data_IF_710306503759
#
_entry.id   IF_710306503759
#
_cell.length_a   1.000
_cell.length_b   1.000
_cell.length_c   1.000
_cell.angle_alpha   90.00
_cell.angle_beta   90.00
_cell.angle_gamma   90.00
#
_symmetry.space_group_name_H-M   'P 1'
#
loop_
_entity.id
_entity.type
_entity.pdbx_description
1 polymer ?
#
# COMPACT_ATOMS: atom_id res chain seq x y z
N UNK A 1 -7.67 66.30 0.99
CA UNK A 1 -8.51 65.14 1.36
C UNK A 1 -7.57 64.02 1.08
N UNK A 2 -6.56 63.45 1.53
CA UNK A 2 -5.91 62.33 1.43
C UNK A 2 -6.36 61.24 1.32
N UNK A 3 -6.65 60.28 0.56
CA UNK A 3 -7.79 59.35 0.18
C UNK A 3 -6.96 58.30 1.03
N UNK A 4 -7.86 57.60 1.93
CA UNK A 4 -7.24 56.48 2.87
C UNK A 4 -6.99 55.11 1.84
N UNK A 5 -6.03 54.96 2.05
CA UNK A 5 -5.36 53.52 1.59
C UNK A 5 -5.80 52.67 2.88
N UNK A 6 -7.19 52.53 2.97
CA UNK A 6 -7.49 50.89 4.10
C UNK A 6 -6.76 49.74 2.47
N UNK A 7 -5.65 49.15 2.89
CA UNK A 7 -5.37 48.00 2.83
C UNK A 7 -6.38 47.17 3.12
N UNK A 8 -6.91 46.67 2.75
CA UNK A 8 -8.03 45.27 2.80
C UNK A 8 -7.62 44.12 2.72
N UNK A 9 -6.76 44.12 3.97
CA UNK A 9 -5.97 42.36 3.93
C UNK A 9 -7.37 41.55 3.77
N UNK A 10 -7.47 41.24 2.79
CA UNK A 10 -8.99 40.35 2.28
C UNK A 10 -8.54 38.48 2.49
N UNK A 11 -9.10 38.81 4.50
CA UNK A 11 -9.45 37.38 5.24
C UNK A 11 -11.10 36.96 5.03
N UNK A 12 -11.17 36.01 4.88
CA UNK A 12 -12.52 35.24 5.11
C UNK A 12 -12.81 34.07 6.03
N UNK A 13 -13.69 33.75 6.25
CA UNK A 13 -14.25 33.03 7.35
C UNK A 13 -14.50 31.47 6.07
N UNK A 14 -13.56 30.85 6.74
CA UNK A 14 -13.85 29.29 6.40
C UNK A 14 -14.74 28.37 6.71
N UNK A 15 -14.97 27.41 6.38
CA UNK A 15 -15.94 26.28 7.08
C UNK A 15 -15.39 25.37 7.96
N UNK A 16 -15.74 25.51 9.44
CA UNK A 16 -15.38 24.56 10.51
C UNK A 16 -16.14 23.60 10.19
N UNK A 17 -16.61 23.16 9.69
CA UNK A 17 -17.15 21.91 9.28
C UNK A 17 -16.71 20.93 8.36
N UNK A 18 -16.33 21.63 7.48
CA UNK A 18 -15.25 20.63 6.10
C UNK A 18 -13.89 20.34 6.68
N UNK A 19 -13.45 21.67 6.93
CA UNK A 19 -11.81 21.39 7.17
C UNK A 19 -11.28 22.23 8.53
N UNK A 20 -12.67 22.16 9.49
CA UNK A 20 -12.35 22.82 10.64
C UNK A 20 -11.28 21.91 11.52
N UNK A 21 -10.52 22.78 12.87
CA UNK A 21 -9.67 21.81 13.31
C UNK A 21 -9.75 20.47 14.00
N UNK A 22 -11.38 20.21 14.11
CA UNK A 22 -11.32 18.92 14.63
C UNK A 22 -11.40 18.17 13.46
N UNK A 23 -11.56 18.18 12.94
CA UNK A 23 -12.02 17.40 10.87
C UNK A 23 -10.80 17.09 10.87
N UNK A 24 -9.70 18.37 10.68
CA UNK A 24 -8.23 18.03 10.25
C UNK A 24 -7.32 17.13 11.69
N UNK A 25 -7.53 17.28 12.21
CA UNK A 25 -6.91 16.45 13.43
C UNK A 25 -7.70 15.17 13.78
N UNK A 26 -8.41 14.67 13.33
CA UNK A 26 -9.08 13.46 13.27
C UNK A 26 -8.77 12.85 12.28
N UNK A 27 -8.66 13.74 10.89
CA UNK A 27 -8.23 12.78 9.98
C UNK A 27 -6.50 12.98 10.45
N UNK A 28 -5.80 13.62 10.37
CA UNK A 28 -4.20 13.36 11.04
C UNK A 28 -4.12 12.41 11.60
N UNK A 29 -4.78 12.05 12.70
CA UNK A 29 -4.69 11.21 13.75
C UNK A 29 -5.20 9.76 13.18
N UNK A 30 -6.22 9.92 11.85
CA UNK A 30 -6.38 8.58 11.71
C UNK A 30 -5.76 7.76 10.97
N UNK A 31 -5.08 8.58 10.03
CA UNK A 31 -4.06 8.15 8.93
C UNK A 31 -2.58 7.91 9.59
N UNK A 32 -2.42 8.07 10.70
CA UNK A 32 -1.51 7.91 11.47
C UNK A 32 -1.91 6.43 11.92
N UNK A 33 -2.76 6.11 12.74
CA UNK A 33 -3.09 4.57 13.04
C UNK A 33 -3.60 4.12 11.92
N UNK A 34 -4.08 4.52 10.84
CA UNK A 34 -3.48 4.06 9.51
C UNK A 34 -2.32 3.35 9.22
N UNK A 35 -1.48 4.01 8.90
CA UNK A 35 0.00 3.91 8.90
C UNK A 35 0.48 2.82 9.62
N UNK A 36 0.40 2.88 10.77
CA UNK A 36 0.92 2.42 12.29
C UNK A 36 -0.16 0.89 12.10
N UNK A 37 -1.11 0.56 11.83
CA UNK A 37 -1.86 -0.42 11.28
C UNK A 37 -1.52 -1.07 10.34
N UNK A 38 -1.34 -0.65 9.53
CA UNK A 38 -0.52 -1.36 7.86
C UNK A 38 1.01 -2.15 8.27
N UNK A 39 1.37 -0.99 8.48
CA UNK A 39 2.97 -1.17 8.55
C UNK A 39 3.64 -2.39 9.51
N UNK A 40 2.78 -2.55 10.75
CA UNK A 40 2.69 -2.95 11.65
C UNK A 40 2.20 -4.42 11.64
N UNK A 41 1.40 -4.54 10.85
CA UNK A 41 0.38 -5.66 10.91
C UNK A 41 -0.64 -5.99 12.31
N UNK A 42 -0.95 -4.73 12.66
CA UNK A 42 -2.16 -5.43 13.84
C UNK A 42 -3.08 -6.13 13.10
N UNK A 43 -4.15 -6.57 14.40
CA UNK A 43 -4.77 -7.98 14.29
C UNK A 43 -6.06 -6.73 13.77
N UNK A 44 -6.43 -5.95 14.26
CA UNK A 44 -7.52 -5.00 13.63
C UNK A 44 -7.03 -4.13 12.42
N UNK A 45 -6.17 -4.23 11.59
CA UNK A 45 -6.11 -3.80 10.44
C UNK A 45 -6.57 -3.53 9.17
N UNK A 46 -7.67 -4.32 9.39
CA UNK A 46 -8.92 -4.29 8.43
C UNK A 46 -9.81 -3.56 9.11
N UNK A 47 -10.38 -3.42 10.18
CA UNK A 47 -11.51 -2.83 10.93
C UNK A 47 -10.93 -1.30 10.72
N UNK A 48 -9.76 -0.67 10.99
CA UNK A 48 -9.36 -0.22 11.14
C UNK A 48 -9.11 1.03 9.56
N UNK A 49 -8.77 0.07 7.89
CA UNK A 49 -9.07 0.34 7.39
C UNK A 49 -10.52 0.58 6.73
N UNK A 50 -11.31 -0.34 7.51
CA UNK A 50 -12.84 0.27 6.65
C UNK A 50 -13.29 1.48 7.58
N UNK A 51 -12.97 1.92 8.85
CA UNK A 51 -13.34 3.21 9.25
C UNK A 51 -12.66 4.21 8.36
N UNK A 52 -11.30 3.94 7.84
CA UNK A 52 -11.10 4.87 6.86
C UNK A 52 -11.39 4.38 5.56
N UNK A 53 -12.35 4.17 5.21
CA UNK A 53 -13.12 4.18 4.01
C UNK A 53 -14.15 4.83 4.10
N UNK A 54 -15.07 4.65 5.64
CA UNK A 54 -16.17 4.99 5.34
C UNK A 54 -16.06 6.90 5.74
N UNK A 55 -14.77 7.32 6.50
CA UNK A 55 -14.52 7.89 6.62
C UNK A 55 -14.64 9.36 5.43
N UNK A 56 -13.09 8.45 4.48
CA UNK A 56 -13.25 8.79 3.63
C UNK A 56 -14.26 9.47 2.31
N UNK A 57 -15.49 8.74 2.46
CA UNK A 57 -16.72 8.81 1.62
C UNK A 57 -17.13 9.78 2.29
N UNK A 58 -17.41 10.18 3.68
CA UNK A 58 -18.03 11.01 4.70
C UNK A 58 -17.52 12.59 4.15
N UNK A 59 -16.39 12.27 4.02
CA UNK A 59 -15.03 13.91 3.78
C UNK A 59 -15.42 14.19 2.48
N UNK A 60 -15.72 13.20 1.42
CA UNK A 60 -15.98 13.45 0.14
C UNK A 60 -17.56 13.78 -0.01
N UNK A 61 -18.21 13.13 0.61
CA UNK A 61 -19.72 13.62 0.52
C UNK A 61 -19.84 14.98 0.53
N UNK A 62 -18.99 15.06 2.16
CA UNK A 62 -18.93 16.82 2.65
C UNK A 62 -18.69 17.35 1.47
N UNK A 63 -17.18 17.47 0.91
CA UNK A 63 -16.56 18.19 -0.11
C UNK A 63 -17.64 18.45 -1.28
N UNK A 64 -18.29 17.34 -1.81
CA UNK A 64 -19.62 17.53 -2.76
C UNK A 64 -20.80 18.47 -2.25
N UNK A 65 -21.49 18.37 -0.85
CA UNK A 65 -22.34 19.27 -0.58
C UNK A 65 -21.84 20.52 -0.55
N UNK A 66 -20.70 20.64 0.28
CA UNK A 66 -19.96 21.98 0.74
C UNK A 66 -19.80 23.01 -1.20
N UNK A 67 -19.51 21.76 -2.17
CA UNK A 67 -18.63 22.83 -3.27
C UNK A 67 -20.53 23.30 -4.01
N UNK A 68 -21.27 22.17 -4.37
CA UNK A 68 -22.31 22.71 -5.09
C UNK A 68 -23.54 22.81 -4.14
N UNK A 69 -23.65 22.89 -2.95
CA UNK A 69 -24.92 23.48 -2.46
C UNK A 69 -24.50 25.18 -1.55
N UNK A 70 -23.48 25.39 -1.58
CA UNK A 70 -22.71 27.13 -1.28
C UNK A 70 -22.99 27.84 -2.33
N UNK A 71 -23.97 28.92 -1.84
CA UNK A 71 -23.47 30.14 -2.79
C UNK A 71 -22.32 30.86 -3.73
N UNK A 72 -21.42 30.50 -2.53
CA UNK A 72 -20.28 31.30 -2.01
C UNK A 72 -19.10 30.46 -1.95
N UNK A 73 -18.20 29.42 -2.44
CA UNK A 73 -17.22 28.91 -2.05
C UNK A 73 -15.96 29.78 -2.62
N UNK A 74 -15.17 29.73 -1.94
CA UNK A 74 -13.86 30.06 -2.40
C UNK A 74 -12.96 29.16 -3.08
N UNK A 75 -12.21 29.33 -4.46
CA UNK A 75 -11.49 28.02 -5.30
C UNK A 75 -10.55 27.38 -4.13
N UNK A 76 -9.57 28.15 -3.12
CA UNK A 76 -8.75 27.03 -2.14
C UNK A 76 -9.49 26.53 -1.01
N UNK A 77 -10.41 26.21 -1.24
CA UNK A 77 -11.44 25.68 0.25
C UNK A 77 -11.83 24.18 -0.14
N UNK A 78 -12.28 24.34 -1.85
CA UNK A 78 -12.17 22.51 -2.03
C UNK A 78 -10.60 22.09 -2.02
N UNK A 79 -9.57 22.68 -2.45
CA UNK A 79 -8.54 22.46 -2.69
C UNK A 79 -7.88 21.75 -1.05
N UNK A 80 -7.36 22.63 -0.40
CA UNK A 80 -7.96 21.90 1.50
C UNK A 80 -8.39 20.70 1.49
N UNK A 81 -9.40 20.39 1.55
CA UNK A 81 -10.25 19.37 1.63
C UNK A 81 -9.85 18.34 0.78
N UNK A 82 -9.09 18.35 -0.57
CA UNK A 82 -8.66 17.27 -1.33
C UNK A 82 -7.18 16.88 -1.36
N UNK A 83 -6.51 17.67 0.00
CA UNK A 83 -5.45 17.51 0.30
C UNK A 83 -5.45 16.87 1.54
N UNK A 84 -6.89 17.11 2.15
CA UNK A 84 -7.15 16.24 3.19
C UNK A 84 -7.57 14.87 3.31
N UNK A 85 -8.56 14.61 2.38
CA UNK A 85 -8.61 13.76 1.42
C UNK A 85 -8.18 12.31 0.86
N UNK A 86 -6.95 13.03 0.07
CA UNK A 86 -5.39 12.25 -0.60
C UNK A 86 -4.60 12.04 0.27
N UNK A 87 -4.59 12.23 1.00
CA UNK A 87 -3.59 11.85 2.20
C UNK A 87 -4.16 10.74 2.47
N UNK A 88 -5.34 10.54 2.76
CA UNK A 88 -5.76 8.91 3.34
C UNK A 88 -6.19 8.07 1.68
N UNK A 89 -5.35 8.34 0.92
CA UNK A 89 -5.60 7.53 -0.06
C UNK A 89 -3.83 6.45 -0.32
N UNK A 90 -2.74 7.11 0.09
CA UNK A 90 -1.36 6.56 -0.11
C UNK A 90 -1.39 4.91 0.93
N UNK A 91 -1.97 4.69 1.55
CA UNK A 91 -1.87 3.36 2.27
C UNK A 91 -2.68 1.97 1.49
N UNK A 92 -3.36 2.64 0.44
CA UNK A 92 -4.07 1.58 -0.69
C UNK A 92 -2.76 1.15 -1.94
N UNK A 93 -1.51 2.18 -2.18
CA UNK A 93 -1.19 1.82 -3.21
C UNK A 93 0.05 0.38 -2.70
N UNK A 94 -0.11 0.78 -1.49
CA UNK A 94 0.67 -0.41 -0.61
C UNK A 94 -0.38 -1.70 -0.17
N UNK A 95 -1.40 -1.63 -0.54
CA UNK A 95 -2.67 -2.99 -0.22
C UNK A 95 -3.58 -3.33 -1.36
N UNK A 96 -3.46 -2.32 -2.52
CA UNK A 96 -3.93 -3.35 -3.71
C UNK A 96 -3.18 -4.58 -4.23
N UNK A 97 -2.36 -4.59 -3.61
CA UNK A 97 -1.19 -6.02 -3.71
C UNK A 97 -1.44 -7.10 -2.70
N UNK A 98 -2.91 -6.36 -2.14
CA UNK A 98 -2.91 -7.45 -0.82
C UNK A 98 -4.71 -8.11 -0.89
N UNK A 99 -5.13 -8.59 -1.96
CA UNK A 99 -6.78 -8.58 -1.98
C UNK A 99 -7.47 -9.35 -0.90
N UNK A 100 -6.95 -9.77 -0.08
CA UNK A 100 -6.92 -11.05 0.79
C UNK A 100 -8.02 -9.39 1.74
N UNK A 101 -8.96 -8.32 1.31
CA UNK A 101 -9.74 -7.81 2.40
C UNK A 101 -10.59 -7.80 1.90
N UNK A 102 -11.45 -8.63 0.89
CA UNK A 102 -12.50 -8.48 1.42
C UNK A 102 -13.47 -7.75 0.28
N UNK A 103 -13.78 -8.36 -1.21
CA UNK A 103 -14.45 -7.79 -2.12
C UNK A 103 -15.11 -6.37 -2.30
N UNK A 104 -16.06 -6.28 -1.32
CA UNK A 104 -16.91 -5.10 -1.08
C UNK A 104 -16.07 -3.93 -0.63
N UNK A 105 -15.22 -4.07 0.11
CA UNK A 105 -14.28 -2.94 0.32
C UNK A 105 -13.57 -2.12 -0.63
N UNK A 106 -13.05 -3.43 -1.65
CA UNK A 106 -12.59 -3.10 -2.59
C UNK A 106 -13.44 -2.55 -3.62
N UNK A 107 -14.83 -2.51 -3.80
CA UNK A 107 -15.96 -2.25 -4.56
C UNK A 107 -15.72 -0.69 -4.34
N UNK A 108 -16.37 -0.75 -3.01
CA UNK A 108 -16.56 0.67 -2.07
C UNK A 108 -15.37 1.44 -2.66
N UNK A 109 -14.04 0.90 -2.33
CA UNK A 109 -13.00 1.95 -2.75
C UNK A 109 -12.49 2.10 -3.64
N UNK A 110 -12.94 1.30 -5.35
CA UNK A 110 -12.80 1.61 -6.37
C UNK A 110 -14.32 2.74 -6.35
N UNK A 111 -15.26 2.63 -6.25
CA UNK A 111 -16.41 3.82 -6.80
C UNK A 111 -15.75 5.34 -5.74
N UNK A 112 -15.41 5.66 -5.27
CA UNK A 112 -14.72 6.15 -4.42
C UNK A 112 -14.24 7.39 -5.04
N UNK A 113 -12.95 6.67 -5.63
CA UNK A 113 -11.79 7.51 -6.04
C UNK A 113 -12.14 7.13 -7.61
N UNK A 114 -13.13 6.36 -8.20
CA UNK A 114 -13.37 7.46 -9.71
C UNK A 114 -14.04 8.45 -9.51
N UNK A 115 -14.78 8.81 -8.63
CA UNK A 115 -15.55 9.67 -8.10
C UNK A 115 -14.81 11.05 -7.67
N UNK A 116 -13.72 10.66 -6.69
CA UNK A 116 -12.89 11.51 -6.57
C UNK A 116 -11.56 12.01 -7.71
N UNK A 117 -11.66 11.11 -8.93
CA UNK A 117 -11.22 11.77 -10.05
C UNK A 117 -11.61 12.31 -10.62
N UNK A 118 -13.03 12.27 -10.97
CA UNK A 118 -14.18 12.69 -12.55
C UNK A 118 -13.91 14.24 -11.05
N UNK A 119 -13.96 14.55 -10.00
CA UNK A 119 -14.49 15.73 -8.74
C UNK A 119 -13.28 16.83 -9.36
N UNK A 120 -12.16 16.41 -9.21
CA UNK A 120 -10.79 16.95 -9.37
C UNK A 120 -10.37 17.59 -10.90
N UNK A 121 -10.98 16.46 -11.67
CA UNK A 121 -10.46 16.67 -13.64
C UNK A 121 -11.38 17.84 -12.92
N UNK A 122 -12.98 17.97 -12.90
CA UNK A 122 -13.64 18.61 -13.01
C UNK A 122 -13.47 20.25 -12.11
N UNK A 123 -12.76 20.28 -10.95
CA UNK A 123 -12.00 21.07 -10.00
C UNK A 123 -11.12 21.84 -11.03
N UNK A 124 -10.06 21.14 -11.20
CA UNK A 124 -9.17 21.63 -12.15
C UNK A 124 -9.92 22.46 -13.77
N UNK A 125 -10.60 21.98 -14.13
CA UNK A 125 -11.01 22.26 -15.48
C UNK A 125 -12.13 23.29 -15.43
N UNK A 126 -12.78 23.47 -14.62
CA UNK A 126 -13.94 24.16 -14.57
C UNK A 126 -14.52 24.84 -13.71
N UNK A 127 -14.13 23.50 -12.33
CA UNK A 127 -14.90 24.42 -11.09
C UNK A 127 -14.38 25.68 -10.76
N UNK A 128 -12.92 25.52 -10.73
CA UNK A 128 -12.21 27.10 -10.03
C UNK A 128 -12.75 28.30 -11.05
N UNK A 129 -13.43 27.76 -12.27
CA UNK A 129 -13.69 29.64 -13.01
C UNK A 129 -14.94 29.64 -12.31
N UNK A 130 -16.25 28.99 -11.65
CA UNK A 130 -17.00 29.48 -11.15
C UNK A 130 -17.22 29.58 -9.60
N UNK A 131 -16.17 29.33 -8.86
CA UNK A 131 -16.21 29.41 -7.66
C UNK A 131 -15.18 31.00 -7.54
N UNK A 132 -15.21 31.62 -6.22
CA UNK A 132 -14.62 32.79 -5.54
C UNK A 132 -13.33 33.13 -5.38
N UNK A 133 -13.16 34.09 -6.60
CA UNK A 133 -11.30 34.13 -6.71
C UNK A 133 -11.22 35.49 -5.25
N UNK A 134 -10.02 35.42 -5.05
CA UNK A 134 -9.69 37.10 -4.01
C UNK A 134 -9.10 37.34 -4.79
N UNK A 135 -9.33 38.96 -4.99
CA UNK A 135 -8.10 39.49 -6.09
C UNK A 135 -6.74 40.15 -5.01
N UNK A 136 -5.46 40.19 -5.67
CA UNK A 136 -4.49 40.03 -5.29
C UNK A 136 -4.83 40.80 -3.87
N UNK A 137 -3.54 40.52 -3.17
CA UNK A 137 -3.54 41.69 -2.08
C UNK A 137 -2.80 43.22 -2.18
N UNK A 138 -3.30 44.00 -2.20
CA UNK A 138 -2.32 44.99 -2.27
C UNK A 138 -0.99 45.91 -1.62
N UNK A 139 -0.06 45.50 -2.17
CA UNK A 139 0.87 46.04 -1.22
C UNK A 139 1.84 44.82 -0.94
N UNK A 140 1.58 43.33 -0.99
CA UNK A 140 2.64 42.16 -0.32
C UNK A 140 3.92 42.20 -1.70
N UNK A 141 3.74 42.42 -2.88
CA UNK A 141 5.08 42.39 -4.03
C UNK A 141 4.36 41.37 -4.41
N UNK A 142 3.95 40.50 -4.44
CA UNK A 142 3.41 39.14 -4.59
C UNK A 142 2.46 39.14 -5.70
N UNK A 143 1.71 39.84 -5.89
CA UNK A 143 0.16 39.77 -6.74
C UNK A 143 -0.86 38.71 -7.24
N UNK A 144 -0.65 37.87 -5.63
CA UNK A 144 -1.21 36.50 -5.56
C UNK A 144 -2.65 37.01 -5.07
N UNK A 145 -3.77 36.63 -5.70
CA UNK A 145 -4.95 36.34 -4.67
C UNK A 145 -5.18 35.18 -4.11
N UNK A 146 -5.62 33.60 -4.40
CA UNK A 146 -5.36 32.70 -3.64
C UNK A 146 -4.52 32.35 -4.00
N UNK A 147 -3.58 31.40 -2.96
CA UNK A 147 -2.28 30.81 -2.64
C UNK A 147 -2.04 29.30 -2.67
N UNK A 148 -1.75 28.72 -3.16
CA UNK A 148 -1.76 27.17 -3.13
C UNK A 148 -0.13 26.80 -2.51
N UNK A 149 -0.33 25.50 -1.81
CA UNK A 149 1.12 24.91 -1.91
C UNK A 149 1.57 23.85 -2.65
N UNK A 150 2.92 24.35 -3.25
CA UNK A 150 4.55 23.61 -3.48
C UNK A 150 5.23 23.88 -3.17
N UNK A 151 5.61 23.54 -2.32
CA UNK A 151 6.88 23.25 -1.51
C UNK A 151 7.33 25.30 -1.08
N UNK A 152 6.48 26.21 -1.60
CA UNK A 152 6.98 27.50 -1.65
C UNK A 152 5.00 28.44 -1.93
N UNK A 153 4.94 29.37 -1.94
CA UNK A 153 3.70 30.16 -1.89
C UNK A 153 3.44 30.56 -3.42
N UNK A 154 2.26 29.45 -3.75
CA UNK A 154 2.57 30.02 -5.34
C UNK A 154 1.06 30.03 -6.05
N UNK A 155 0.49 30.59 -6.60
CA UNK A 155 -0.57 31.29 -7.55
C UNK A 155 -1.61 30.10 -7.64
N UNK A 156 -2.65 30.17 -7.25
CA UNK A 156 -3.82 29.10 -7.50
C UNK A 156 -4.01 28.86 -8.97
N UNK A 157 -4.45 30.05 -9.48
CA UNK A 157 -5.21 30.15 -10.65
C UNK A 157 -3.65 30.25 -12.03
N UNK A 158 -2.46 30.69 -11.44
CA UNK A 158 -1.46 30.31 -12.69
C UNK A 158 -1.02 29.50 -13.06
N UNK A 159 0.36 28.77 -13.10
CA UNK A 159 0.80 27.35 -13.29
C UNK A 159 0.88 26.61 -12.43
N UNK A 160 -0.10 26.93 -11.49
CA UNK A 160 -0.31 25.33 -10.32
C UNK A 160 -1.16 24.82 -10.94
N UNK A 161 -2.60 25.63 -11.28
CA UNK A 161 -3.47 25.42 -12.13
C UNK A 161 -3.38 24.10 -13.26
N UNK A 162 -2.50 24.60 -13.82
CA UNK A 162 -1.56 23.80 -15.62
C UNK A 162 -1.44 22.17 -14.85
N UNK A 163 -0.59 22.78 -13.66
CA UNK A 163 0.42 21.25 -13.08
C UNK A 163 -1.11 20.19 -12.92
N UNK A 164 -2.04 20.71 -11.76
CA UNK A 164 -2.64 20.22 -11.03
C UNK A 164 -3.98 19.59 -12.05
N UNK A 165 -3.85 20.19 -13.72
CA UNK A 165 -4.84 19.08 -14.68
C UNK A 165 -3.50 18.18 -15.14
N UNK A 166 -2.26 18.63 -15.34
CA UNK A 166 -1.52 17.13 -15.82
C UNK A 166 -1.68 16.31 -14.94
N UNK A 167 -1.65 16.38 -13.36
CA UNK A 167 -1.76 15.44 -12.15
C UNK A 167 -2.85 14.71 -12.51
N UNK A 168 -3.98 15.53 -12.64
CA UNK A 168 -5.16 14.46 -13.06
C UNK A 168 -5.44 13.58 -14.19
N UNK A 169 -4.76 13.57 -14.97
CA UNK A 169 -4.98 13.18 -15.95
C UNK A 169 -4.13 11.60 -15.88
N UNK A 170 -2.49 12.42 -14.88
CA UNK A 170 -1.70 11.28 -15.22
C UNK A 170 -2.27 10.23 -13.97
N UNK A 171 -2.59 10.64 -12.70
CA UNK A 171 -3.22 9.89 -11.45
C UNK A 171 -4.46 9.48 -12.63
N UNK A 172 -5.21 9.83 -12.91
CA UNK A 172 -6.36 8.61 -13.74
C UNK A 172 -5.67 7.65 -14.51
N UNK A 173 -4.84 7.81 -15.38
CA UNK A 173 -4.50 7.02 -15.84
C UNK A 173 -3.63 6.10 -15.04
N UNK A 174 -2.91 6.11 -14.13
CA UNK A 174 -1.71 5.28 -13.09
C UNK A 174 -3.63 4.27 -12.84
N UNK A 175 -4.18 5.18 -12.31
CA UNK A 175 -5.55 4.44 -11.65
C UNK A 175 -6.34 3.50 -12.28
N UNK A 176 -6.18 3.98 -14.00
CA UNK A 176 -7.04 2.80 -14.90
C UNK A 176 -6.29 1.89 -15.45
N UNK A 177 -4.67 2.22 -15.12
CA UNK A 177 -3.77 0.84 -15.68
C UNK A 177 -3.78 0.15 -14.06
N UNK A 178 -3.73 0.34 -12.58
CA UNK A 178 -3.63 -0.09 -11.47
C UNK A 178 -5.31 -1.30 -11.59
N UNK A 179 -6.39 -0.73 -12.25
CA UNK A 179 -7.53 -1.18 -11.98
C UNK A 179 -7.60 -2.11 -13.52
N UNK A 180 -6.98 -2.22 -14.25
CA UNK A 180 -7.14 -2.99 -15.17
C UNK A 180 -6.58 -4.17 -14.70
N UNK A 181 -5.44 -4.15 -14.52
CA UNK A 181 -4.58 -5.40 -13.71
C UNK A 181 -5.38 -5.76 -12.51
N UNK A 182 -5.98 -5.64 -11.49
CA UNK A 182 -6.84 -5.67 -10.54
C UNK A 182 -7.78 -6.85 -10.32
N UNK A 183 -8.82 -6.02 -11.57
CA UNK A 183 -10.11 -6.57 -11.94
C UNK A 183 -9.89 -8.12 -12.23
N UNK A 184 -9.48 -8.53 -13.07
CA UNK A 184 -9.45 -9.89 -13.47
C UNK A 184 -9.17 -10.56 -11.85
N UNK A 185 -7.93 -10.35 -11.00
CA UNK A 185 -7.57 -11.02 -9.32
C UNK A 185 -9.20 -11.02 -8.44
N UNK A 186 -9.90 -9.62 -8.77
CA UNK A 186 -11.39 -9.67 -7.70
C UNK A 186 -12.34 -10.26 -8.57
N UNK A 187 -12.22 -10.75 -9.48
CA UNK A 187 -13.25 -10.85 -10.55
C UNK A 187 -12.82 -12.71 -10.09
N UNK A 188 -11.95 -13.16 -10.05
CA UNK A 188 -11.29 -14.42 -9.76
C UNK A 188 -11.56 -15.03 -8.17
N UNK A 189 -11.42 -14.15 -7.57
CA UNK A 189 -11.97 -13.97 -6.19
C UNK A 189 -13.42 -14.40 -5.92
N UNK A 190 -14.00 -13.90 -6.39
CA UNK A 190 -15.74 -13.83 -6.35
C UNK A 190 -16.10 -14.80 -7.07
N UNK A 191 -15.85 -15.80 -8.09
CA UNK A 191 -16.23 -16.63 -8.85
C UNK A 191 -15.32 -18.01 -8.53
N UNK A 192 -15.84 -18.67 -7.30
CA UNK A 192 -14.96 -20.09 -6.77
C UNK A 192 -15.04 -21.30 -7.92
N UNK A 193 -16.20 -20.72 -8.79
CA UNK A 193 -16.30 -21.90 -9.62
C UNK A 193 -15.30 -22.09 -10.64
N UNK A 194 -14.89 -20.84 -11.44
CA UNK A 194 -13.39 -21.00 -11.57
C UNK A 194 -12.34 -21.28 -11.47
N UNK A 195 -11.82 -21.06 -9.74
CA UNK A 195 -10.84 -21.55 -9.07
C UNK A 195 -10.71 -23.15 -8.94
N UNK A 196 -11.96 -23.80 -8.98
CA UNK A 196 -12.10 -25.16 -8.94
C UNK A 196 -11.77 -25.87 -10.15
N UNK A 197 -12.37 -24.79 -11.24
CA UNK A 197 -12.04 -25.72 -12.52
C UNK A 197 -10.75 -25.71 -12.78
N UNK A 198 -10.15 -24.65 -12.64
CA UNK A 198 -8.44 -24.29 -13.10
C UNK A 198 -7.77 -25.35 -11.97
N UNK A 199 -7.72 -25.67 -10.96
CA UNK A 199 -7.64 -26.31 -9.77
C UNK A 199 -7.51 -27.61 -10.12
N UNK A 200 -8.57 -28.39 -10.77
CA UNK A 200 -8.68 -29.41 -11.19
C UNK A 200 -8.00 -29.97 -12.47
N UNK A 201 -8.13 -28.96 -13.21
CA UNK A 201 -7.04 -28.90 -14.91
C UNK A 201 -5.87 -29.18 -14.31
N UNK A 202 -5.23 -28.41 -13.58
CA UNK A 202 -3.50 -28.49 -13.27
C UNK A 202 -3.06 -29.09 -12.19
N UNK A 203 -3.86 -30.21 -11.62
CA UNK A 203 -3.67 -30.97 -10.75
C UNK A 203 -1.98 -31.80 -11.71
N UNK A 204 -1.01 -31.95 -11.54
CA UNK A 204 0.04 -32.75 -11.76
C UNK A 204 -0.37 -34.19 -10.85
N UNK A 205 0.15 -35.45 -11.75
CA UNK A 205 -0.26 -36.23 -11.15
C UNK A 205 1.28 -36.72 -10.42
N UNK A 206 0.98 -36.52 -9.24
CA UNK A 206 2.01 -36.80 -7.90
C UNK A 206 2.90 -37.87 -8.06
N UNK A 207 4.09 -37.57 -8.67
CA UNK A 207 4.72 -38.43 -9.01
C UNK A 207 5.78 -38.63 -7.68
N UNK A 208 6.36 -39.71 -6.78
CA UNK A 208 6.92 -39.74 -5.73
C UNK A 208 8.50 -39.62 -5.77
N UNK A 209 9.13 -38.53 -6.80
CA UNK A 209 10.11 -38.36 -6.95
C UNK A 209 10.53 -36.60 -5.87
N UNK A 210 10.22 -36.79 -4.90
CA UNK A 210 9.93 -35.20 -3.84
C UNK A 210 11.19 -34.79 -2.99
N UNK A 211 12.26 -35.46 -3.49
CA UNK A 211 13.41 -35.30 -2.69
C UNK A 211 14.35 -34.17 -3.24
N UNK A 212 14.50 -33.97 -4.25
CA UNK A 212 15.23 -32.58 -4.70
C UNK A 212 14.50 -31.56 -4.71
N UNK A 213 12.84 -31.02 -4.65
CA UNK A 213 12.48 -29.83 -5.48
C UNK A 213 12.76 -28.92 -3.89
N UNK A 214 12.92 -29.92 -2.80
CA UNK A 214 12.78 -28.52 -1.72
C UNK A 214 13.69 -27.56 -1.45
N UNK A 215 14.76 -27.82 -1.81
CA UNK A 215 15.56 -26.63 -1.91
C UNK A 215 15.64 -25.34 -2.42
N UNK A 216 14.52 -25.93 -3.76
CA UNK A 216 14.25 -24.44 -4.80
C UNK A 216 13.04 -23.75 -4.31
N UNK A 217 12.26 -24.45 -3.91
CA UNK A 217 11.03 -23.83 -3.08
C UNK A 217 11.24 -23.06 -1.51
N UNK A 218 12.17 -23.83 -0.86
CA UNK A 218 12.72 -22.98 0.23
C UNK A 218 13.73 -21.32 -0.22
N UNK A 219 14.38 -21.45 -1.52
CA UNK A 219 14.59 -20.07 -2.20
C UNK A 219 13.75 -18.92 -2.39
N UNK A 220 12.88 -20.33 -3.32
CA UNK A 220 11.72 -19.12 -3.57
C UNK A 220 11.04 -18.47 -2.80
N UNK A 221 10.44 -19.06 -2.03
CA UNK A 221 10.12 -18.87 -0.33
C UNK A 221 10.75 -17.37 0.03
N UNK A 222 12.55 -17.67 0.44
CA UNK A 222 13.16 -16.72 1.13
C UNK A 222 12.72 -15.50 0.29
N UNK A 223 13.44 -15.78 -1.15
CA UNK A 223 13.57 -14.66 -1.96
C UNK A 223 12.00 -13.82 -1.69
N UNK A 224 10.47 -14.56 -2.08
CA UNK A 224 9.83 -13.49 -1.87
C UNK A 224 9.42 -13.00 -0.92
N UNK A 225 9.64 -13.68 0.27
CA UNK A 225 9.35 -12.59 1.77
C UNK A 225 10.36 -11.58 2.01
N UNK A 226 12.19 -11.48 0.78
CA UNK A 226 12.58 -10.44 1.25
C UNK A 226 11.86 -9.19 0.62
N UNK A 227 11.96 -9.89 -0.73
CA UNK A 227 11.20 -8.91 -1.46
C UNK A 227 10.05 -8.24 -1.08
N UNK A 228 8.81 -8.55 -0.80
CA UNK A 228 7.55 -8.28 0.08
C UNK A 228 7.99 -7.37 1.29
N UNK A 229 9.24 -7.37 2.36
CA UNK A 229 9.44 -6.90 3.04
C UNK A 229 10.31 -5.22 3.21
N UNK A 230 11.31 -5.49 1.51
CA UNK A 230 11.60 -4.45 0.63
C UNK A 230 10.30 -3.36 0.18
N UNK A 231 9.22 -3.73 -0.30
CA UNK A 231 8.69 -3.22 -0.48
C UNK A 231 8.14 -2.60 0.48
N UNK A 232 7.63 -3.25 1.49
CA UNK A 232 6.49 -2.25 2.71
C UNK A 232 7.26 -1.46 3.23
N UNK A 233 8.65 -1.57 3.36
CA UNK A 233 9.32 -0.61 4.30
C UNK A 233 9.62 0.64 2.98
N UNK A 234 9.90 0.47 1.24
CA UNK A 234 9.74 1.65 0.58
C UNK A 234 8.89 2.70 0.48
N UNK A 235 7.43 1.41 0.20
CA UNK A 235 6.21 1.91 0.09
C UNK A 235 5.79 2.69 1.68
N UNK A 236 6.18 2.04 2.61
CA UNK A 236 6.00 2.68 4.18
C UNK A 236 6.48 3.90 3.92
N UNK A 237 7.78 4.11 3.83
CA UNK A 237 8.41 5.46 3.80
C UNK A 237 7.81 6.31 3.02
N UNK A 238 7.34 6.04 1.41
CA UNK A 238 6.84 6.90 1.12
C UNK A 238 5.77 7.54 1.10
N UNK A 239 4.40 6.61 1.73
CA UNK A 239 3.69 7.40 2.11
C UNK A 239 3.50 8.42 3.79
N UNK A 240 4.53 8.00 4.70
CA UNK A 240 4.48 8.73 5.48
C UNK A 240 4.94 10.35 5.02
N UNK A 241 6.19 10.21 4.00
CA UNK A 241 6.49 11.45 3.41
C UNK A 241 4.98 11.90 2.47
N UNK A 242 4.15 11.34 1.97
CA UNK A 242 3.35 11.41 1.32
C UNK A 242 2.09 12.19 3.03
N UNK A 243 1.87 11.52 3.53
CA UNK A 243 0.91 11.74 4.62
C UNK A 243 1.49 12.94 5.50
N UNK A 244 2.95 13.41 5.74
CA UNK A 244 3.70 14.95 6.16
C UNK A 244 3.28 15.98 5.05
N UNK A 245 3.74 15.62 4.02
CA UNK A 245 3.39 16.85 2.82
C UNK A 245 1.99 16.72 2.72
N UNK A 246 1.03 16.27 2.77
CA UNK A 246 -1.11 16.66 2.31
C UNK A 246 -0.90 17.77 3.98
N UNK A 247 -0.40 17.27 5.24
CA UNK A 247 -0.87 17.88 6.62
C UNK A 247 0.00 19.32 5.95
N UNK A 248 1.48 19.37 5.56
CA UNK A 248 2.12 20.50 5.44
C UNK A 248 1.03 21.55 4.36
N UNK A 249 0.83 20.88 3.44
CA UNK A 249 -0.19 21.35 2.17
C UNK A 249 -1.10 21.95 2.97
N UNK A 250 -1.93 21.33 2.85
CA UNK A 250 -3.42 21.81 3.89
C UNK A 250 -3.21 22.92 5.14
N UNK A 251 -2.08 22.77 6.01
CA UNK A 251 -1.57 23.99 6.80
C UNK A 251 -1.35 24.93 6.67
N UNK A 252 -0.70 25.03 5.25
CA UNK A 252 0.10 26.13 4.97
C UNK A 252 -0.79 26.85 3.83
N UNK A 253 -1.38 25.95 3.14
CA UNK A 253 -2.84 26.89 2.49
C UNK A 253 -3.35 27.70 3.63
N UNK A 254 -4.42 26.96 4.55
CA UNK A 254 -4.91 27.80 5.40
C UNK A 254 -4.03 29.18 5.97
N UNK A 255 -2.66 29.01 6.19
CA UNK A 255 -2.37 30.16 6.81
C UNK A 255 -1.99 31.18 6.28
N UNK A 256 -1.54 30.56 4.61
CA UNK A 256 -1.12 31.81 3.03
C UNK A 256 -2.23 32.55 3.15
N UNK A 257 -3.90 31.83 3.00
CA UNK A 257 -4.98 32.86 2.59
C UNK A 257 -5.55 33.39 3.85
N UNK A 258 -5.12 33.45 5.31
CA UNK A 258 -5.41 34.20 6.09
C UNK A 258 -6.68 33.23 6.75
N UNK A 259 -7.51 32.31 6.50
CA UNK A 259 -8.91 31.84 6.32
C UNK A 259 -9.02 31.56 8.13
N UNK A 260 -10.12 32.40 8.39
CA UNK A 260 -10.78 32.40 9.61
C UNK A 260 -11.85 31.48 10.15
N UNK A 261 -11.93 31.14 11.50
CA UNK A 261 -12.70 30.16 11.86
C UNK A 261 -12.51 28.89 11.73
N UNK A 262 -11.47 28.45 11.33
CA UNK A 262 -11.25 27.56 11.10
C UNK A 262 -10.11 26.65 11.88
N UNK A 263 -10.11 27.44 13.15
CA UNK A 263 -8.94 27.13 14.05
C UNK A 263 -9.69 26.79 15.46
N UNK A 264 -10.69 26.56 15.66
CA UNK A 264 -11.03 26.67 16.69
C UNK A 264 -12.01 25.10 16.94
N UNK A 265 -12.38 24.44 18.04
CA UNK A 265 -13.51 23.33 18.44
C UNK A 265 -14.65 23.90 18.69
N UNK A 266 -15.38 24.49 18.11
CA UNK A 266 -16.73 24.76 18.62
C UNK A 266 -18.04 24.36 18.12
N UNK A 267 -18.07 23.61 16.77
CA UNK A 267 -18.98 22.93 16.66
C UNK A 267 -19.01 20.94 16.83
N UNK A 268 -20.60 20.49 17.08
CA UNK A 268 -20.05 19.40 16.98
C UNK A 268 -19.81 18.31 16.18
N UNK A 269 -20.03 19.28 14.31
CA UNK A 269 -19.79 18.22 13.04
C UNK A 269 -18.12 18.26 13.58
N UNK A 270 -17.03 19.19 13.95
CA UNK A 270 -15.69 18.84 14.14
C UNK A 270 -15.23 18.28 15.44
N UNK A 271 -16.28 17.93 16.35
CA UNK A 271 -15.80 17.01 17.77
C UNK A 271 -15.80 15.24 17.06
N UNK A 272 -16.91 15.33 16.49
CA UNK A 272 -17.05 13.55 16.12
C UNK A 272 -15.81 12.95 15.76
N UNK A 273 -15.20 13.46 14.32
CA UNK A 273 -14.22 13.69 13.29
C UNK A 273 -12.69 13.47 14.77
N UNK A 274 -12.81 14.47 15.44
CA UNK A 274 -11.36 14.60 15.94
C UNK A 274 -11.70 13.57 17.57
N UNK A 275 -12.67 13.15 18.20
CA UNK A 275 -12.96 11.56 18.35
C UNK A 275 -12.28 10.45 18.19
N UNK A 276 -13.25 10.60 16.92
CA UNK A 276 -13.01 9.01 16.26
C UNK A 276 -11.55 8.57 15.91
N UNK A 277 -10.82 10.03 15.25
CA UNK A 277 -9.66 9.75 14.83
C UNK A 277 -8.59 9.26 16.08
N UNK A 278 -8.88 9.94 17.04
CA UNK A 278 -8.00 9.80 18.68
C UNK A 278 -7.94 8.29 19.29
N UNK A 279 -9.45 7.89 19.41
CA UNK A 279 -10.13 6.61 19.21
C UNK A 279 -9.51 5.52 18.84
N UNK A 280 -9.16 5.72 17.14
CA UNK A 280 -8.49 4.67 16.59
C UNK A 280 -7.24 4.46 16.79
N UNK A 281 -6.41 6.07 16.77
CA UNK A 281 -4.80 6.01 16.95
C UNK A 281 -4.53 5.40 18.79
N UNK A 282 -5.82 5.48 19.54
CA UNK A 282 -5.48 4.81 21.06
C UNK A 282 -5.53 3.26 20.54
N UNK A 283 -6.47 2.68 19.87
CA UNK A 283 -7.03 1.25 20.02
C UNK A 283 -5.31 0.72 18.95
N UNK A 284 -5.20 1.27 17.88
CA UNK A 284 -4.04 1.12 17.50
C UNK A 284 -2.30 0.95 17.93
N UNK A 285 -2.53 1.85 18.59
CA UNK A 285 -1.27 2.00 19.27
C UNK A 285 -1.32 0.87 20.63
N UNK A 286 -2.27 0.85 21.40
CA UNK A 286 -2.68 -0.44 22.31
C UNK A 286 -2.23 -1.65 21.63
N UNK A 287 -2.60 -1.85 20.46
CA UNK A 287 -2.92 -3.36 19.66
C UNK A 287 -1.14 -3.62 19.30
N UNK A 288 -0.79 -2.44 18.69
CA UNK A 288 0.61 -2.30 18.13
C UNK A 288 1.49 -2.94 19.79
N UNK A 289 1.42 -2.27 20.75
CA UNK A 289 1.76 -2.78 22.32
C UNK A 289 1.76 -4.05 21.96
N UNK A 290 0.43 -4.55 22.25
CA UNK A 290 0.54 -5.92 22.38
C UNK A 290 0.84 -6.98 21.66
N UNK A 291 1.14 -6.62 20.59
CA UNK A 291 1.78 -7.90 19.19
C UNK A 291 2.81 -7.75 19.25
N UNK A 292 3.51 -6.37 20.03
CA UNK A 292 5.16 -6.38 20.41
C UNK A 292 5.29 -7.67 21.48
N UNK A 293 4.68 -7.58 22.56
CA UNK A 293 4.74 -8.27 23.81
C UNK A 293 4.52 -9.32 23.08
N UNK A 294 3.73 -10.40 22.48
CA UNK A 294 3.56 -11.32 22.16
C UNK A 294 4.37 -12.55 21.14
N UNK A 295 5.16 -11.29 20.45
CA UNK A 295 6.28 -11.66 19.26
C UNK A 295 7.71 -12.08 19.86
N UNK A 296 8.10 -11.80 20.61
CA UNK A 296 9.20 -11.97 21.68
C UNK A 296 9.15 -13.72 22.24
N UNK A 297 8.17 -14.06 22.74
CA UNK A 297 8.13 -15.33 23.45
C UNK A 297 8.23 -16.42 21.67
N UNK A 298 6.95 -15.85 21.30
CA UNK A 298 6.98 -16.82 20.01
C UNK A 298 7.93 -16.97 18.86
N UNK A 299 8.61 -15.90 18.89
CA UNK A 299 9.82 -15.88 18.06
C UNK A 299 11.28 -17.00 18.57
N UNK A 300 11.10 -16.51 19.97
CA UNK A 300 12.43 -17.50 20.65
C UNK A 300 11.59 -19.02 20.52
N UNK A 301 10.40 -19.26 20.86
CA UNK A 301 10.07 -20.40 20.74
C UNK A 301 10.24 -21.03 19.27
N UNK A 302 10.39 -20.69 18.08
CA UNK A 302 10.42 -20.85 16.76
C UNK A 302 11.93 -21.28 16.56
N UNK A 303 12.68 -20.65 17.39
CA UNK A 303 14.07 -20.25 16.85
C UNK A 303 14.97 -21.52 17.71
N UNK A 304 14.18 -21.64 18.60
CA UNK A 304 14.45 -23.34 19.68
C UNK A 304 13.59 -24.55 18.62
N UNK A 305 12.69 -24.55 18.09
CA UNK A 305 12.00 -25.68 17.23
C UNK A 305 12.91 -25.47 16.06
N UNK A 306 13.62 -24.48 15.42
CA UNK A 306 14.74 -24.67 14.49
C UNK A 306 15.89 -25.57 14.56
N UNK A 307 16.30 -24.99 16.08
CA UNK A 307 18.08 -25.56 16.30
C UNK A 307 17.61 -26.96 16.92
N UNK A 308 16.65 -27.42 17.52
CA UNK A 308 16.02 -28.76 17.77
C UNK A 308 15.79 -30.19 16.18
N UNK A 309 15.28 -29.04 15.12
CA UNK A 309 15.22 -30.05 13.57
C UNK A 309 16.45 -29.64 13.18
N UNK A 310 17.48 -28.75 13.37
CA UNK A 310 18.16 -29.04 12.82
C UNK A 310 19.91 -29.98 13.07
N UNK A 311 19.19 -30.01 14.52
CA UNK A 311 20.22 -31.10 15.11
C UNK A 311 19.37 -32.05 14.70
N UNK A 312 18.03 -33.09 14.73
CA UNK A 312 17.99 -34.35 14.16
C UNK A 312 18.08 -34.59 13.30
N UNK A 313 18.41 -33.49 12.40
CA UNK A 313 18.78 -33.43 10.70
C UNK A 313 20.21 -34.08 10.65
N UNK A 314 21.07 -33.49 11.43
CA UNK A 314 22.41 -33.60 11.78
C UNK A 314 22.35 -35.35 12.65
N UNK A 315 22.18 -35.42 13.36
CA UNK A 315 22.07 -36.88 14.21
C UNK A 315 21.89 -37.58 12.79
N UNK A 316 20.53 -37.46 11.74
CA UNK A 316 19.63 -38.35 10.90
C UNK A 316 21.00 -38.52 10.07
N UNK A 317 22.05 -37.63 9.32
CA UNK A 317 22.87 -37.26 8.08
C UNK A 317 23.86 -38.29 9.32
N UNK A 318 24.34 -38.81 10.21
CA UNK A 318 25.35 -39.12 10.50
C UNK A 318 25.05 -40.66 10.95
N UNK A 319 23.96 -40.74 11.37
CA UNK A 319 23.53 -42.61 11.60
C UNK A 319 23.70 -42.88 9.96
N UNK A 320 23.04 -42.05 8.41
CA UNK A 320 23.04 -42.70 7.44
C UNK A 320 24.52 -42.73 7.00
N UNK A 321 25.63 -41.54 7.36
CA UNK A 321 27.05 -42.21 6.99
C UNK A 321 27.63 -43.30 8.03
N UNK A 322 27.33 -43.42 9.40
CA UNK A 322 27.08 -44.57 9.68
C UNK A 322 27.03 -45.99 9.02
N UNK A 323 25.97 -46.04 8.83
CA UNK A 323 25.67 -46.98 7.99
C UNK A 323 25.88 -47.09 6.82
N UNK A 324 26.49 -46.26 5.86
CA UNK A 324 27.26 -46.47 4.49
C UNK A 324 28.45 -46.54 5.06
N UNK A 325 29.11 -46.60 5.83
CA UNK A 325 30.46 -46.98 5.93
C UNK A 325 30.58 -48.26 6.96
N UNK A 326 29.29 -48.77 7.61
CA UNK A 326 29.48 -50.38 7.56
C UNK A 326 29.13 -51.15 6.46
N UNK A 327 28.63 -50.91 5.29
CA UNK A 327 27.96 -51.33 4.38
C UNK A 327 29.54 -51.75 3.97
N UNK A 328 30.31 -50.41 3.30
CA UNK A 328 31.32 -50.81 2.64
C UNK A 328 32.36 -51.72 3.16
N UNK A 329 31.96 -51.68 4.68
CA UNK A 329 33.10 -52.35 5.48
C UNK A 329 32.94 -54.06 5.24
N UNK A 330 31.44 -54.24 4.95
CA UNK A 330 31.35 -55.79 5.24
C UNK A 330 31.51 -56.30 4.26
N UNK A 331 31.02 -55.04 2.49
CA UNK A 331 31.58 -55.68 1.06
C UNK A 331 33.12 -55.88 0.77
N UNK A 332 34.07 -54.97 1.19
CA UNK A 332 35.69 -55.53 1.47
C UNK A 332 35.68 -56.49 1.87
N UNK A 333 35.55 -56.75 2.80
CA UNK A 333 35.36 -58.19 3.47
C UNK A 333 35.27 -59.31 3.14
N UNK A 334 33.75 -59.43 2.44
CA UNK A 334 33.68 -60.80 1.71
C UNK A 334 34.24 -60.96 0.10
N UNK A 335 35.02 -59.56 -0.63
CA UNK A 335 35.85 -59.64 -1.51
C UNK A 335 37.32 -60.57 -0.43
N UNK A 336 37.91 -60.40 0.21
CA UNK A 336 39.06 -60.93 0.81
C UNK A 336 38.58 -62.88 1.06
N UNK A 337 37.86 -63.26 1.52
CA UNK A 337 37.36 -64.16 1.83
C UNK A 337 37.49 -65.46 0.43
N UNK A 338 37.66 -64.47 -0.56
CA UNK A 338 37.49 -65.81 -2.06
C UNK A 338 38.47 -65.09 -2.77
N UNK A 339 40.15 -65.74 -2.62
CA UNK A 339 41.03 -65.80 -4.12
C UNK A 339 41.08 -66.57 -5.19
N UNK A 340 39.88 -67.51 -4.94
CA UNK A 340 39.65 -68.39 -6.54
C UNK A 340 39.34 -68.59 -7.40
N UNK A 341 38.04 -67.30 -7.81
CA UNK A 341 37.70 -67.41 -9.07
C UNK A 341 38.31 -66.55 -9.90
N UNK A 342 39.01 -67.26 -10.79
CA UNK A 342 39.86 -66.90 -11.84
C UNK A 342 38.56 -66.41 -13.12
N UNK A 343 38.20 -65.40 -12.89
CA UNK A 343 37.13 -64.18 -13.69
C UNK A 343 38.31 -63.90 -15.08
N UNK A 344 38.42 -64.05 -15.96
CA UNK A 344 38.77 -63.59 -17.21
C UNK A 344 38.25 -61.71 -17.24
N UNK A 345 39.24 -61.12 -17.78
CA UNK A 345 38.45 -60.00 -18.28
C UNK A 345 37.61 -59.83 -19.41
N UNK A 346 36.32 -60.01 -19.20
CA UNK A 346 35.14 -59.53 -20.48
C UNK A 346 35.60 -58.21 -21.14
N UNK A 347 36.09 -58.07 -21.99
CA UNK A 347 35.98 -56.89 -22.76
C UNK A 347 35.09 -56.09 -23.02
N UNK A 348 34.55 -55.13 -22.61
CA UNK A 348 33.33 -53.83 -23.14
C UNK A 348 33.64 -53.84 -24.46
N UNK A 349 33.45 -54.06 -25.90
CA UNK A 349 33.49 -53.02 -26.57
C UNK A 349 31.76 -52.44 -26.54
N UNK A 350 31.59 -51.66 -27.76
CA UNK A 350 30.44 -51.28 -27.94
C UNK A 350 29.65 -50.48 -27.06
N UNK A 351 29.16 -49.26 -26.97
CA UNK A 351 28.04 -48.55 -26.81
C UNK A 351 28.46 -47.51 -27.82
N UNK A 352 28.70 -47.04 -28.87
CA UNK A 352 28.68 -46.00 -29.65
C UNK A 352 27.45 -46.45 -30.64
N UNK A 353 26.57 -44.76 -30.99
CA UNK A 353 25.53 -44.62 -31.40
C UNK A 353 24.26 -44.93 -30.84
N UNK A 354 24.13 -42.96 -30.18
CA UNK A 354 22.53 -42.42 -30.92
C UNK A 354 22.58 -41.30 -30.15
N UNK A 355 23.53 -40.10 -31.03
CA UNK A 355 23.08 -39.16 -31.34
C UNK A 355 22.14 -38.41 -32.00
N UNK A 356 21.06 -38.34 -31.91
CA UNK A 356 19.09 -37.73 -32.78
C UNK A 356 19.74 -36.38 -32.89
N UNK A 357 19.39 -35.64 -34.56
CA UNK A 357 19.79 -34.35 -34.61
C UNK A 357 19.16 -33.65 -33.32
N UNK A 358 18.90 -31.93 -33.10
CA UNK A 358 18.24 -31.33 -32.49
C UNK A 358 17.65 -30.91 -33.56
N UNK A 359 16.03 -30.58 -33.74
CA UNK A 359 15.90 -29.76 -34.90
C UNK A 359 15.19 -28.75 -34.18
N UNK A 360 15.62 -27.72 -34.28
CA UNK A 360 15.49 -26.39 -33.96
C UNK A 360 14.40 -25.42 -34.74
N UNK A 361 13.37 -25.49 -34.32
CA UNK A 361 11.91 -25.17 -34.53
C UNK A 361 11.96 -23.22 -34.38
N UNK A 362 12.14 -22.55 -35.39
CA UNK A 362 11.68 -20.96 -35.43
C UNK A 362 10.46 -20.75 -35.45
N UNK A 363 9.74 -20.63 -35.17
CA UNK A 363 8.61 -19.44 -35.73
C UNK A 363 8.33 -18.12 -35.56
N UNK A 364 8.50 -17.97 -36.42
CA UNK A 364 8.28 -16.43 -36.48
C UNK A 364 6.71 -15.20 -35.75
#
# INVERSE_FOLDING_TARGET
MTPNNTTTTTKFTGDSDTYGLGVRLGIYLQWLATFLATTIRTRSARTIRTSNTIFLIANFAGLLLFTFHRPQVYAIEPLIVLFIVFGAAWPFILLAIQIKSGINEAILRVVIYTAMMGYIMWYFWSGMDVMIRLPPESGSGSGFGQTAFFFAKVDLFGWFRTLGKVFAVLGSVVFLVIWIFHIPDLLWARYPILNKVWKRKNKTPVGDDDEEDDGYLSKAIMIKETIDTAFRVLFGGIGLINLILMIVGAEMMIAWNQIQGVNRLDSTGQLIPAFLGLVLLVTTVWETIENTKEAGPKERERRQRRKEAMEKKREARQKKMESLSRDNHDSSRVDLENPTSNVAPKRTEEVLLEMGPVSVRLES
#
